data_IF_476319870771
#
_entry.id   IF_476319870771
#
_cell.length_a   1.000
_cell.length_b   1.000
_cell.length_c   1.000
_cell.angle_alpha   90.00
_cell.angle_beta   90.00
_cell.angle_gamma   90.00
#
_symmetry.space_group_name_H-M   'P 1'
#
loop_
_entity.id
_entity.type
_entity.pdbx_description
1 polymer ?
#
# COMPACT_ATOMS: atom_id res chain seq x y z
N UNK A 1 -2.29 30.94 35.84
CA UNK A 1 -1.09 30.76 34.65
C UNK A 1 -1.00 28.93 34.69
N UNK A 2 -1.74 28.11 34.07
CA UNK A 2 -1.35 26.98 34.09
C UNK A 2 -0.59 26.54 32.24
N UNK A 3 0.77 26.33 32.06
CA UNK A 3 1.28 26.10 31.13
C UNK A 3 1.46 24.56 30.70
N UNK A 4 0.04 23.97 30.51
CA UNK A 4 0.07 22.81 29.93
C UNK A 4 -1.18 22.20 28.71
N UNK A 5 -1.53 23.05 27.69
CA UNK A 5 -2.50 23.06 26.58
C UNK A 5 -1.42 21.85 26.12
N UNK A 6 -0.33 22.08 25.81
CA UNK A 6 0.22 20.74 24.87
C UNK A 6 1.07 19.52 25.22
N UNK A 7 0.65 19.25 26.52
CA UNK A 7 1.13 17.48 27.19
C UNK A 7 0.29 16.66 26.91
N UNK A 8 -1.02 16.85 26.45
CA UNK A 8 -2.13 16.00 26.40
C UNK A 8 -1.61 14.54 26.04
N UNK A 9 -1.81 13.74 26.37
CA UNK A 9 -1.82 12.32 25.41
C UNK A 9 -3.26 11.91 25.01
N UNK A 10 -3.13 12.06 23.53
CA UNK A 10 -4.29 11.71 22.53
C UNK A 10 -3.87 12.83 21.42
N UNK A 11 -3.35 13.79 21.44
CA UNK A 11 -3.41 14.80 20.32
C UNK A 11 -2.49 14.04 19.02
N UNK A 12 -3.39 13.17 18.13
CA UNK A 12 -2.61 13.30 16.44
C UNK A 12 -1.75 13.84 16.46
N UNK A 13 -0.52 13.36 16.61
CA UNK A 13 0.62 13.77 15.93
C UNK A 13 0.86 14.10 14.41
N UNK A 14 0.85 14.79 13.62
CA UNK A 14 0.99 14.91 12.25
C UNK A 14 2.16 14.24 12.17
N UNK A 15 2.25 13.58 11.57
CA UNK A 15 4.03 13.02 11.23
C UNK A 15 4.41 13.73 9.92
N UNK A 16 4.57 15.09 9.70
CA UNK A 16 4.75 16.14 9.52
C UNK A 16 6.68 15.93 9.05
N UNK A 17 7.05 15.57 7.79
CA UNK A 17 8.46 15.48 7.21
C UNK A 17 9.37 16.74 7.81
N UNK A 18 10.28 16.64 8.78
CA UNK A 18 11.38 17.96 9.27
C UNK A 18 12.20 17.90 8.15
N UNK A 19 12.15 19.46 8.46
CA UNK A 19 13.27 20.31 7.30
C UNK A 19 14.39 19.94 7.46
N UNK A 20 15.43 20.10 6.29
CA UNK A 20 16.27 20.06 6.17
C UNK A 20 17.47 21.05 7.18
N UNK A 21 18.72 20.67 7.63
CA UNK A 21 19.64 21.30 8.43
C UNK A 21 19.51 23.23 8.25
N UNK A 22 19.12 23.38 7.37
CA UNK A 22 19.10 24.84 6.85
C UNK A 22 17.97 25.44 6.53
N UNK A 23 16.33 24.62 7.06
CA UNK A 23 15.58 25.28 7.24
C UNK A 23 14.69 24.72 5.95
N UNK A 24 15.47 24.31 4.93
CA UNK A 24 14.93 24.10 3.65
C UNK A 24 13.89 22.80 3.56
N UNK A 25 12.59 22.71 3.30
CA UNK A 25 11.89 21.70 3.05
C UNK A 25 12.17 21.13 1.96
N UNK A 26 12.48 19.59 2.18
CA UNK A 26 13.01 18.64 1.37
C UNK A 26 12.30 18.57 0.07
N UNK A 27 13.13 18.88 -1.08
CA UNK A 27 12.48 18.65 -2.80
C UNK A 27 11.59 17.39 -3.15
N UNK A 28 10.89 17.39 -2.90
CA UNK A 28 10.37 15.45 -3.45
C UNK A 28 10.73 16.25 -4.86
N UNK A 29 11.60 15.11 -5.44
CA UNK A 29 11.54 14.92 -6.49
C UNK A 29 10.41 13.78 -7.06
N UNK A 30 10.00 14.37 -8.63
CA UNK A 30 8.70 13.94 -9.08
C UNK A 30 9.18 12.50 -9.38
N UNK A 31 8.31 11.81 -8.96
CA UNK A 31 8.14 10.31 -9.04
C UNK A 31 8.74 9.46 -7.93
N UNK A 32 9.17 10.23 -6.77
CA UNK A 32 9.44 9.26 -5.45
C UNK A 32 8.69 9.10 -4.66
N UNK A 33 6.89 9.63 -4.66
CA UNK A 33 6.29 9.11 -3.61
C UNK A 33 5.11 8.53 -4.17
N UNK A 34 5.19 7.46 -3.77
CA UNK A 34 3.53 6.60 -3.91
C UNK A 34 2.98 6.70 -2.83
N UNK A 35 2.03 7.88 -3.57
CA UNK A 35 0.54 8.35 -2.36
C UNK A 35 -0.49 7.49 -3.20
N UNK A 36 -0.79 7.03 -1.85
CA UNK A 36 -2.41 6.68 -2.26
C UNK A 36 -3.26 7.61 -2.61
N UNK A 37 -4.28 7.12 -3.25
CA UNK A 37 -5.07 8.01 -4.13
C UNK A 37 -6.39 8.29 -2.84
N UNK A 38 -6.21 9.47 -2.77
CA UNK A 38 -7.31 10.00 -1.98
C UNK A 38 -8.85 9.32 -1.78
N UNK A 39 -9.00 9.35 -3.47
CA UNK A 39 -10.50 9.00 -4.20
C UNK A 39 -10.03 7.71 -5.39
N UNK A 40 -11.31 6.74 -5.00
CA UNK A 40 -11.17 5.90 -5.76
C UNK A 40 -11.98 6.56 -7.20
N UNK A 41 -11.50 5.80 -8.19
CA UNK A 41 -12.29 6.13 -9.31
C UNK A 41 -12.77 4.98 -9.90
N UNK A 42 -13.70 4.66 -10.30
CA UNK A 42 -14.43 3.63 -11.25
C UNK A 42 -13.13 3.09 -12.56
N UNK A 43 -12.34 4.08 -12.99
CA UNK A 43 -11.17 3.17 -13.61
C UNK A 43 -10.39 3.10 -12.72
N UNK A 44 -9.90 3.58 -11.68
CA UNK A 44 -8.50 2.73 -11.04
C UNK A 44 -9.17 1.45 -10.67
N UNK A 45 -11.03 1.16 -10.13
CA UNK A 45 -11.40 -0.25 -10.07
C UNK A 45 -11.46 -1.39 -10.92
N UNK A 46 -12.22 -1.03 -12.01
CA UNK A 46 -11.51 -1.60 -13.41
C UNK A 46 -9.75 -2.08 -13.77
N UNK A 47 -8.94 -1.34 -13.68
CA UNK A 47 -7.47 -1.56 -13.35
C UNK A 47 -7.00 -2.53 -12.52
N UNK A 48 -7.56 -3.05 -11.22
CA UNK A 48 -7.75 -3.97 -10.21
C UNK A 48 -7.83 -4.45 -10.70
N UNK A 49 -9.39 -4.80 -11.09
CA UNK A 49 -9.83 -6.05 -11.33
C UNK A 49 -9.10 -7.36 -12.20
N UNK A 50 -8.94 -5.82 -13.76
CA UNK A 50 -7.60 -6.31 -15.13
C UNK A 50 -6.70 -7.60 -14.66
N UNK A 51 -5.86 -6.34 -13.14
CA UNK A 51 -4.78 -6.91 -12.39
C UNK A 51 -4.80 -7.95 -12.01
N UNK A 52 -5.77 -8.49 -11.25
CA UNK A 52 -5.93 -9.27 -10.61
C UNK A 52 -6.73 -10.45 -11.38
N UNK A 53 -6.89 -10.16 -12.36
CA UNK A 53 -7.22 -11.38 -13.82
C UNK A 53 -5.91 -11.71 -14.51
N UNK A 54 -5.42 -10.67 -14.61
CA UNK A 54 -4.02 -11.37 -15.20
C UNK A 54 -3.15 -12.47 -14.23
N UNK A 55 -3.09 -12.06 -13.02
CA UNK A 55 -2.38 -12.71 -11.50
C UNK A 55 -2.78 -14.15 -12.29
N UNK A 56 -4.10 -14.02 -11.66
CA UNK A 56 -4.76 -15.38 -11.87
C UNK A 56 -4.27 -16.15 -12.97
N UNK A 57 -4.15 -15.35 -14.11
CA UNK A 57 -3.89 -16.38 -15.23
C UNK A 57 -2.71 -16.66 -15.35
N UNK A 58 -1.65 -15.74 -15.44
CA UNK A 58 -0.12 -15.97 -14.38
C UNK A 58 0.10 -17.64 -13.76
N UNK A 59 -0.90 -17.52 -12.49
CA UNK A 59 -0.79 -18.30 -11.51
C UNK A 59 -0.88 -19.73 -11.91
N UNK A 60 -1.70 -19.52 -12.99
CA UNK A 60 -2.55 -20.92 -13.51
C UNK A 60 -1.85 -21.39 -14.72
N UNK A 61 -0.98 -20.43 -15.25
CA UNK A 61 -0.25 -20.89 -16.74
C UNK A 61 0.95 -21.41 -15.79
N UNK A 62 1.76 -20.69 -14.64
CA UNK A 62 3.04 -21.66 -13.77
C UNK A 62 3.08 -22.45 -13.52
N UNK A 63 1.50 -22.97 -12.52
CA UNK A 63 1.38 -24.03 -11.75
C UNK A 63 0.83 -25.46 -12.80
N UNK A 64 0.24 -25.19 -13.91
CA UNK A 64 0.18 -26.25 -15.08
C UNK A 64 1.32 -26.73 -15.59
N UNK A 65 2.14 -25.52 -16.11
CA UNK A 65 3.55 -26.19 -16.66
C UNK A 65 5.04 -26.81 -15.20
N UNK A 66 4.57 -26.54 -14.29
CA UNK A 66 5.03 -27.41 -13.28
C UNK A 66 4.97 -28.14 -13.00
N UNK A 67 3.11 -28.90 -12.91
CA UNK A 67 2.66 -29.92 -13.36
C UNK A 67 2.73 -30.90 -14.42
N UNK A 68 3.23 -30.04 -15.35
CA UNK A 68 3.38 -30.76 -16.79
C UNK A 68 4.77 -31.30 -16.33
N UNK A 69 5.87 -31.08 -15.86
CA UNK A 69 7.24 -30.73 -15.65
C UNK A 69 7.65 -32.22 -13.98
N UNK A 70 6.41 -32.33 -13.45
CA UNK A 70 6.46 -33.28 -12.40
C UNK A 70 6.88 -32.43 -10.87
N UNK A 71 6.87 -31.50 -11.65
CA UNK A 71 7.30 -30.42 -9.93
C UNK A 71 5.45 -30.08 -9.48
N UNK A 72 5.63 -30.21 -7.73
CA UNK A 72 4.08 -29.69 -7.49
C UNK A 72 4.66 -28.59 -6.30
N UNK A 73 3.61 -27.37 -7.12
CA UNK A 73 3.27 -25.86 -6.33
C UNK A 73 3.16 -25.96 -5.53
N UNK A 74 3.37 -25.58 -4.11
CA UNK A 74 2.50 -25.33 -3.02
C UNK A 74 1.69 -24.05 -3.11
N UNK A 75 0.61 -23.58 -3.80
CA UNK A 75 0.09 -22.26 -3.53
C UNK A 75 0.13 -21.85 -2.11
N UNK A 76 0.87 -20.66 -1.42
CA UNK A 76 0.88 -20.10 -0.76
C UNK A 76 -0.12 -19.19 -0.34
N UNK A 77 -1.21 -19.65 0.33
CA UNK A 77 -2.01 -18.56 -0.09
C UNK A 77 -1.50 -17.74 0.74
N UNK A 78 -2.20 -16.70 -0.43
CA UNK A 78 -2.01 -14.74 -0.26
C UNK A 78 -2.85 -14.55 1.15
N UNK A 79 -1.77 -14.00 1.72
CA UNK A 79 -2.64 -13.86 3.26
C UNK A 79 -3.51 -12.18 2.86
N UNK A 80 -4.85 -12.46 3.20
CA UNK A 80 -6.22 -11.82 3.28
C UNK A 80 -5.42 -10.35 3.50
N UNK A 81 -5.78 -9.91 2.60
CA UNK A 81 -5.27 -7.96 2.67
C UNK A 81 -6.14 -7.40 3.75
N UNK A 82 -5.65 -6.92 4.51
CA UNK A 82 -6.03 -6.99 6.13
C UNK A 82 -6.68 -5.46 5.66
N UNK A 83 -7.90 -5.61 5.01
CA UNK A 83 -8.50 -4.35 4.64
C UNK A 83 -9.50 -4.45 6.18
N UNK A 84 -8.84 -3.58 7.49
CA UNK A 84 -9.55 -3.41 8.64
C UNK A 84 -10.47 -2.50 8.90
N UNK A 85 -11.52 -2.99 8.29
CA UNK A 85 -12.98 -2.18 8.35
C UNK A 85 -12.91 -2.10 9.92
N UNK A 86 -12.88 -0.32 9.83
CA UNK A 86 -13.12 0.45 11.17
C UNK A 86 -14.74 1.02 11.33
N UNK A 87 -15.36 0.38 11.72
CA UNK A 87 -16.51 1.37 12.26
C UNK A 87 -16.23 2.03 12.91
#
# INVERSE_FOLDING_TARGET
MTQKAGLFKGQQKKKTIPPSRHGKAPKNRKGKRVVKPSKMTSEMDADRELTKFINRCNEVKAATMANKEGGQLSVVKAEASNSGNKE
#
